data_IF_176807272551
#
_entry.id   IF_176807272551
#
_cell.length_a   1.000
_cell.length_b   1.000
_cell.length_c   1.000
_cell.angle_alpha   90.00
_cell.angle_beta   90.00
_cell.angle_gamma   90.00
#
_symmetry.space_group_name_H-M   'P 1'
#
loop_
_entity.id
_entity.type
_entity.pdbx_description
1 polymer ?
#
# COMPACT_ATOMS: atom_id res chain seq x y z
N UNK A 1 -1.54 6.36 22.22
CA UNK A 1 -2.94 5.58 22.74
C UNK A 1 -3.74 6.75 21.80
N UNK A 2 -4.24 5.94 20.56
CA UNK A 2 -4.46 6.89 19.74
C UNK A 2 -6.12 6.98 19.98
N UNK A 3 -6.59 8.67 20.33
CA UNK A 3 -8.26 9.02 20.04
C UNK A 3 -8.59 8.10 18.76
N UNK A 4 -9.40 7.36 19.00
CA UNK A 4 -10.72 6.78 17.90
C UNK A 4 -11.70 8.11 17.99
N UNK A 5 -11.21 9.23 16.55
CA UNK A 5 -11.87 10.25 15.92
C UNK A 5 -12.97 9.02 15.21
N UNK A 6 -14.60 9.46 15.87
CA UNK A 6 -15.55 8.97 15.42
C UNK A 6 -15.02 9.38 13.72
N UNK A 7 -14.68 9.08 12.29
CA UNK A 7 -14.33 8.93 10.95
C UNK A 7 -15.75 8.72 10.56
N UNK A 8 -15.96 9.71 9.59
CA UNK A 8 -17.48 9.95 9.42
C UNK A 8 -17.58 8.65 8.15
N UNK A 9 -18.83 7.99 8.05
CA UNK A 9 -18.91 7.18 7.14
C UNK A 9 -19.51 8.20 6.08
N UNK A 10 -19.19 7.94 4.75
CA UNK A 10 -19.63 8.16 3.57
C UNK A 10 -20.50 7.27 2.26
N UNK A 11 -21.48 8.01 1.94
CA UNK A 11 -22.34 7.17 0.85
C UNK A 11 -21.91 7.80 -0.99
N UNK A 12 -21.45 7.56 -1.60
CA UNK A 12 -21.00 7.75 -2.81
C UNK A 12 -21.59 7.33 -3.74
N UNK A 13 -22.71 8.02 -5.06
CA UNK A 13 -22.57 6.91 -5.99
C UNK A 13 -21.73 7.49 -7.35
N UNK A 14 -21.40 6.52 -7.81
CA UNK A 14 -20.40 6.47 -9.24
C UNK A 14 -21.29 7.62 -9.91
N UNK A 15 -21.56 7.32 -10.03
CA UNK A 15 -22.53 7.94 -11.51
C UNK A 15 -22.79 9.80 -11.12
N UNK A 16 -22.62 10.12 -10.13
CA UNK A 16 -22.31 11.46 -9.61
C UNK A 16 -20.40 11.85 -9.81
N UNK A 17 -19.58 11.10 -9.90
CA UNK A 17 -18.52 11.65 -9.72
C UNK A 17 -17.87 11.36 -12.00
N UNK A 18 -17.93 11.34 -12.88
CA UNK A 18 -17.45 11.09 -13.98
C UNK A 18 -16.46 11.19 -14.84
N UNK A 19 -15.75 11.73 -13.68
CA UNK A 19 -14.24 12.55 -13.81
C UNK A 19 -13.56 11.49 -13.28
N UNK A 20 -13.72 10.38 -12.11
CA UNK A 20 -13.52 9.32 -11.52
C UNK A 20 -13.56 9.42 -10.47
N UNK A 21 -13.34 8.00 -9.45
CA UNK A 21 -13.33 7.86 -8.29
C UNK A 21 -12.34 7.25 -7.80
N UNK A 22 -11.76 7.07 -7.35
CA UNK A 22 -10.11 6.58 -6.34
C UNK A 22 -10.22 5.87 -5.52
N UNK A 23 -10.28 5.27 -4.38
CA UNK A 23 -10.19 4.47 -3.34
C UNK A 23 -8.96 3.77 -3.09
N UNK A 24 -8.55 3.50 -2.06
CA UNK A 24 -7.17 2.89 -1.19
C UNK A 24 -7.56 2.81 0.21
N UNK A 25 -6.85 1.39 0.68
CA UNK A 25 -6.84 1.23 2.38
C UNK A 25 -5.79 2.39 2.48
N UNK A 26 -6.09 2.92 3.39
CA UNK A 26 -4.58 4.20 3.73
C UNK A 26 -3.68 2.95 4.64
N UNK A 27 -2.74 3.28 4.26
CA UNK A 27 -1.50 2.83 4.71
C UNK A 27 -0.35 4.21 5.01
N UNK A 28 0.23 3.77 6.47
CA UNK A 28 0.99 5.05 6.64
C UNK A 28 2.45 5.08 5.98
N UNK A 29 2.97 6.04 6.11
CA UNK A 29 4.11 6.40 4.67
C UNK A 29 5.22 5.22 5.65
N UNK A 30 6.04 5.21 4.64
CA UNK A 30 7.29 4.02 5.14
C UNK A 30 8.32 5.06 5.40
N UNK A 31 7.97 6.82 5.40
CA UNK A 31 9.08 7.90 5.90
C UNK A 31 8.15 8.59 6.40
N UNK A 32 8.22 9.35 7.33
CA UNK A 32 7.65 10.17 7.67
C UNK A 32 8.66 11.54 8.72
N UNK A 33 8.94 12.75 8.51
CA UNK A 33 9.56 13.46 8.84
C UNK A 33 8.96 14.94 9.67
N UNK A 34 7.51 14.76 9.28
CA UNK A 34 6.73 15.66 9.61
C UNK A 34 5.93 15.40 10.58
N UNK A 35 5.87 14.28 11.29
CA UNK A 35 5.00 13.33 11.99
C UNK A 35 3.94 14.27 12.09
N UNK A 36 3.09 14.20 11.38
CA UNK A 36 1.49 14.77 11.76
C UNK A 36 0.53 13.28 11.88
N UNK A 37 1.08 12.65 12.45
CA UNK A 37 0.38 11.11 12.73
C UNK A 37 -0.73 10.71 11.03
N UNK A 38 -1.27 9.64 11.12
CA UNK A 38 -1.25 9.25 9.99
C UNK A 38 -3.61 9.13 10.14
N UNK A 39 -4.05 9.40 8.74
CA UNK A 39 -5.34 9.42 8.52
C UNK A 39 -5.60 8.01 8.03
N UNK A 40 -6.03 7.31 9.29
CA UNK A 40 -6.66 5.53 9.00
C UNK A 40 -8.02 5.62 8.25
N UNK A 41 -8.18 4.67 7.50
CA UNK A 41 -9.52 4.22 6.68
C UNK A 41 -9.90 4.17 5.53
N UNK A 42 -10.34 4.22 4.92
CA UNK A 42 -10.72 4.25 3.18
C UNK A 42 -10.07 5.36 2.41
N UNK A 43 -8.96 5.86 1.78
CA UNK A 43 -8.41 7.10 1.34
C UNK A 43 -9.44 7.23 0.26
N UNK A 44 -10.28 8.12 -0.38
CA UNK A 44 -11.10 8.71 -1.34
C UNK A 44 -10.63 9.61 -1.74
N UNK A 45 -10.82 9.60 -3.68
CA UNK A 45 -10.39 10.89 -4.74
C UNK A 45 -11.75 10.29 -5.29
N UNK A 46 -12.54 11.65 -5.37
CA UNK A 46 -13.42 11.89 -5.91
C UNK A 46 -13.38 13.15 -6.95
N UNK A 47 -13.95 13.55 -8.55
CA UNK A 47 -14.04 14.65 -9.38
C UNK A 47 -15.13 14.13 -10.16
N UNK A 48 -15.79 15.23 -10.40
CA UNK A 48 -16.94 15.41 -11.21
C UNK A 48 -16.63 15.57 -12.46
N UNK A 49 -15.70 16.25 -13.13
CA UNK A 49 -14.73 16.24 -14.34
C UNK A 49 -12.99 15.42 -14.48
N UNK A 50 -13.53 15.37 -15.62
CA UNK A 50 -11.77 14.94 -15.80
C UNK A 50 -10.79 15.90 -17.15
N UNK A 51 -9.81 16.58 -17.11
CA UNK A 51 -9.63 17.35 -15.88
C UNK A 51 -10.61 17.73 -15.31
N UNK A 52 -9.98 18.06 -13.78
CA UNK A 52 -10.96 18.62 -12.76
C UNK A 52 -10.57 18.90 -11.96
N UNK A 53 -10.61 19.69 -10.50
CA UNK A 53 -10.19 19.52 -8.97
C UNK A 53 -11.03 18.09 -8.50
N UNK A 54 -10.51 17.75 -7.23
CA UNK A 54 -10.83 17.12 -6.43
C UNK A 54 -12.01 17.28 -5.46
N UNK A 55 -13.03 17.21 -5.71
CA UNK A 55 -14.11 17.45 -4.23
C UNK A 55 -13.99 16.29 -3.55
N UNK A 56 -13.49 15.17 -3.46
CA UNK A 56 -13.17 14.44 -2.48
C UNK A 56 -11.76 14.18 -2.44
N UNK A 57 -10.98 14.35 -1.37
CA UNK A 57 -9.86 14.09 -0.72
C UNK A 57 -9.49 13.59 0.33
N UNK A 58 -9.97 12.56 1.54
CA UNK A 58 -9.81 12.73 2.71
C UNK A 58 -10.07 10.85 3.05
N UNK A 59 -9.51 10.58 4.43
CA UNK A 59 -10.21 9.28 4.23
C UNK A 59 -11.57 9.36 5.41
N UNK A 60 -12.23 7.76 4.88
CA UNK A 60 -13.30 7.57 6.08
C UNK A 60 -12.95 6.56 6.69
N UNK A 61 -13.77 6.19 7.85
CA UNK A 61 -13.98 4.71 8.55
C UNK A 61 -14.74 3.73 7.45
N UNK A 62 -15.56 4.07 6.90
CA UNK A 62 -16.17 3.77 5.81
C UNK A 62 -17.07 4.19 4.84
N UNK A 63 -17.43 3.44 3.65
CA UNK A 63 -17.48 4.16 2.25
C UNK A 63 -18.33 3.48 2.04
N UNK A 64 -19.73 3.42 1.38
CA UNK A 64 -20.69 2.87 0.98
C UNK A 64 -20.62 3.12 -0.71
N UNK A 65 -19.98 2.86 -1.38
CA UNK A 65 -19.84 2.94 -2.98
C UNK A 65 -21.36 1.95 -3.52
N UNK A 66 -22.21 3.06 -4.32
CA UNK A 66 -22.83 2.99 -4.96
C UNK A 66 -23.05 2.86 -6.46
N UNK A 67 -23.59 2.11 -6.98
CA UNK A 67 -23.25 2.26 -8.66
C UNK A 67 -24.88 1.07 -9.10
N UNK A 68 -25.44 1.76 -10.61
CA UNK A 68 -26.66 1.54 -10.23
C UNK A 68 -27.41 0.51 -8.81
N UNK A 69 -28.25 -0.80 -9.07
CA UNK A 69 -28.67 -1.10 -7.91
C UNK A 69 -27.91 -2.20 -7.45
N UNK A 70 -25.95 -1.97 -7.33
CA UNK A 70 -25.04 -2.64 -6.93
C UNK A 70 -24.94 -1.54 -5.47
N UNK A 71 -24.17 -2.09 -4.82
CA UNK A 71 -23.45 -1.48 -3.35
C UNK A 71 -22.22 -2.46 -2.68
N UNK A 72 -21.29 -1.60 -2.54
CA UNK A 72 -20.24 -2.13 -1.65
C UNK A 72 -19.80 -1.71 -0.79
N UNK A 73 -19.65 -1.85 0.67
CA UNK A 73 -19.48 -1.21 2.05
C UNK A 73 -17.60 -1.30 1.57
N UNK A 74 -17.06 -0.48 1.56
CA UNK A 74 -15.80 -0.45 2.01
C UNK A 74 -15.31 0.09 3.45
N UNK A 75 -15.09 -0.49 4.17
CA UNK A 75 -14.14 -0.55 5.40
C UNK A 75 -12.93 -0.53 5.33
N UNK A 76 -12.36 0.24 6.57
CA UNK A 76 -10.77 0.16 6.90
C UNK A 76 -10.56 -0.93 6.64
N UNK A 77 -10.81 -2.28 7.07
CA UNK A 77 -10.28 -3.70 7.31
C UNK A 77 -10.15 -4.32 6.20
N UNK A 78 -11.29 -4.43 4.98
CA UNK A 78 -11.56 -4.80 3.64
C UNK A 78 -10.26 -3.97 2.34
N UNK A 79 -10.60 -2.36 2.71
CA UNK A 79 -9.21 -2.00 2.03
C UNK A 79 -8.39 -2.29 2.02
N UNK A 80 -7.86 -2.18 3.44
CA UNK A 80 -6.17 -1.81 3.69
C UNK A 80 -6.01 -3.66 3.86
N UNK A 81 -6.53 -4.80 3.78
CA UNK A 81 -6.60 -6.23 3.45
C UNK A 81 -6.00 -6.28 1.99
N UNK A 82 -6.98 -5.97 0.98
CA UNK A 82 -6.85 -5.09 -0.36
C UNK A 82 -5.64 -5.20 -0.78
N UNK A 83 -5.08 -3.98 -0.22
CA UNK A 83 -3.75 -3.71 -0.50
C UNK A 83 -2.88 -4.13 -0.58
N UNK A 84 -2.81 -4.93 0.61
CA UNK A 84 -1.77 -6.05 1.45
C UNK A 84 -1.55 -6.63 0.27
N UNK A 85 -2.90 -7.56 -0.54
CA UNK A 85 -2.88 -8.56 -1.11
C UNK A 85 -2.26 -8.54 -2.85
N UNK A 86 -2.79 -7.20 -2.67
CA UNK A 86 -2.75 -6.96 -4.64
C UNK A 86 -1.44 -6.54 -4.91
N UNK A 87 -0.08 -6.51 -3.81
CA UNK A 87 0.83 -6.26 -4.41
C UNK A 87 2.06 -7.39 -4.95
N UNK A 88 1.57 -8.46 -4.63
CA UNK A 88 2.30 -9.92 -4.68
C UNK A 88 1.77 -10.24 -5.59
N UNK A 89 0.90 -9.68 -6.44
CA UNK A 89 0.31 -10.56 -7.66
C UNK A 89 -0.21 -11.93 -7.82
N UNK A 90 -0.43 -12.69 -6.79
CA UNK A 90 -1.23 -13.64 -6.86
C UNK A 90 -2.38 -13.78 -7.09
N UNK A 91 -3.06 -14.95 -7.37
CA UNK A 91 -4.90 -15.14 -6.89
C UNK A 91 -5.73 -14.16 -6.18
N UNK A 92 -6.40 -13.78 -6.50
CA UNK A 92 -7.59 -13.44 -5.27
C UNK A 92 -8.94 -13.56 -5.90
N UNK A 93 -9.58 -13.86 -4.78
CA UNK A 93 -10.69 -14.22 -4.91
C UNK A 93 -12.22 -13.71 -3.74
N UNK A 94 -13.56 -13.36 -4.30
CA UNK A 94 -14.58 -13.47 -3.40
C UNK A 94 -15.15 -14.54 -3.37
N UNK A 95 -15.24 -14.85 -2.26
CA UNK A 95 -15.92 -16.17 -1.41
C UNK A 95 -16.69 -15.89 -0.22
N UNK A 96 -17.81 -16.69 -0.24
CA UNK A 96 -18.90 -16.75 0.84
C UNK A 96 -18.73 -17.99 1.18
N UNK A 97 -18.81 -18.22 2.96
CA UNK A 97 -18.51 -19.23 3.51
C UNK A 97 -19.61 -20.47 3.46
N UNK A 98 -19.23 -21.45 3.40
CA UNK A 98 -19.49 -22.46 2.76
C UNK A 98 -20.68 -22.94 4.15
N UNK A 99 -20.33 -22.59 5.23
CA UNK A 99 -21.65 -22.73 6.31
C UNK A 99 -22.51 -21.82 6.77
N UNK A 100 -21.96 -20.16 6.71
CA UNK A 100 -23.00 -19.18 7.14
C UNK A 100 -23.17 -18.67 6.41
N UNK A 101 -23.20 -18.41 4.74
CA UNK A 101 -23.22 -17.76 3.57
C UNK A 101 -22.63 -16.38 3.81
N UNK A 102 -21.70 -15.58 4.50
CA UNK A 102 -21.22 -14.95 5.00
C UNK A 102 -19.63 -14.41 4.33
N UNK A 103 -19.86 -13.24 3.12
CA UNK A 103 -18.52 -13.04 2.54
C UNK A 103 -17.24 -13.29 3.39
N UNK A 104 -16.56 -13.70 3.01
CA UNK A 104 -14.59 -14.27 3.67
C UNK A 104 -14.28 -12.94 3.09
N UNK A 105 -13.01 -12.51 3.96
CA UNK A 105 -12.04 -11.60 4.40
C UNK A 105 -11.01 -12.38 4.93
N UNK A 106 -10.02 -12.36 3.91
CA UNK A 106 -8.63 -12.67 4.76
C UNK A 106 -7.94 -11.49 5.41
N UNK A 107 -7.27 -11.79 6.67
CA UNK A 107 -7.07 -10.39 7.11
C UNK A 107 -5.19 -10.80 7.49
N UNK A 108 -4.35 -9.96 7.76
CA UNK A 108 -3.22 -9.99 8.09
C UNK A 108 -2.16 -10.91 7.37
N UNK A 109 -1.50 -11.80 8.37
CA UNK A 109 -0.68 -12.87 6.72
C UNK A 109 -1.46 -13.31 6.14
N UNK A 110 -2.79 -13.87 6.39
CA UNK A 110 -3.59 -14.79 5.42
C UNK A 110 -3.66 -13.74 4.44
N UNK A 111 -4.11 -12.38 4.40
CA UNK A 111 -4.03 -11.72 3.33
C UNK A 111 -2.55 -11.60 2.41
N UNK A 112 -1.66 -11.92 2.38
CA UNK A 112 -0.49 -12.01 2.31
C UNK A 112 0.10 -13.11 1.74
N UNK A 113 -0.39 -14.35 2.52
CA UNK A 113 -0.01 -15.56 2.09
C UNK A 113 -1.29 -16.23 1.43
N UNK A 114 -0.80 -16.62 0.04
CA UNK A 114 -2.22 -17.01 -0.55
C UNK A 114 -2.36 -18.75 -0.13
N UNK A 115 -4.05 -19.19 0.15
CA UNK A 115 -3.98 -20.70 0.90
C UNK A 115 -5.00 -21.48 -0.10
N UNK A 116 -5.26 -22.38 0.51
CA UNK A 116 -6.82 -23.06 -0.01
C UNK A 116 -7.75 -22.69 1.02
N UNK A 117 -7.39 -22.72 2.59
CA UNK A 117 -8.01 -22.74 3.35
C UNK A 117 -8.36 -21.15 3.94
N UNK A 118 -9.57 -20.98 4.02
CA UNK A 118 -9.96 -19.63 4.71
C UNK A 118 -10.64 -19.83 5.69
N UNK A 119 -10.48 -19.07 6.95
CA UNK A 119 -11.34 -19.17 7.65
C UNK A 119 -12.78 -18.11 7.75
N UNK A 120 -13.62 -18.75 8.30
CA UNK A 120 -14.94 -17.73 8.18
C UNK A 120 -14.94 -16.81 9.98
N UNK A 121 -14.57 -15.65 9.98
CA UNK A 121 -14.21 -14.94 11.50
C UNK A 121 -15.69 -14.85 11.99
N UNK A 122 -16.98 -14.79 11.35
CA UNK A 122 -18.28 -15.25 12.03
C UNK A 122 -18.95 -16.12 12.40
N UNK A 123 -18.63 -17.42 12.09
CA UNK A 123 -18.44 -18.94 12.31
C UNK A 123 -18.10 -20.00 12.77
N UNK A 124 -16.52 -19.27 12.54
CA UNK A 124 -14.81 -20.32 12.75
C UNK A 124 -14.83 -21.26 11.51
N UNK A 125 -15.78 -21.97 10.81
CA UNK A 125 -15.81 -22.62 10.12
C UNK A 125 -15.07 -22.33 8.87
N UNK A 126 -14.54 -23.42 8.27
CA UNK A 126 -13.29 -22.96 7.01
C UNK A 126 -13.72 -23.24 6.10
N UNK A 127 -13.83 -22.76 5.05
CA UNK A 127 -14.38 -22.40 3.30
C UNK A 127 -12.94 -23.48 2.48
N UNK A 128 -12.67 -23.90 1.97
CA UNK A 128 -11.87 -24.26 1.04
C UNK A 128 -11.69 -23.40 -0.72
N UNK A 129 -11.06 -22.63 -0.87
CA UNK A 129 -10.90 -22.44 -2.79
C UNK A 129 -10.72 -23.98 -3.44
N UNK A 130 -10.59 -23.55 -4.60
CA UNK A 130 -9.79 -24.64 -5.55
C UNK A 130 -8.47 -24.40 -5.90
N UNK A 131 -7.58 -23.21 -5.60
CA UNK A 131 -6.33 -22.78 -5.24
C UNK A 131 -6.15 -22.00 -4.54
N UNK A 132 -4.57 -21.90 -4.28
CA UNK A 132 -3.96 -20.89 -3.73
C UNK A 132 -4.42 -19.48 -3.84
N UNK A 133 -4.81 -19.16 -3.05
CA UNK A 133 -5.62 -17.40 -3.55
C UNK A 133 -5.82 -16.52 -2.13
N UNK A 134 -5.71 -15.52 -1.64
CA UNK A 134 -6.29 -14.50 -0.71
C UNK A 134 -7.70 -14.12 -0.93
N UNK A 135 -8.76 -14.12 -0.07
CA UNK A 135 -9.99 -13.79 -0.21
C UNK A 135 -10.20 -12.60 0.32
N UNK A 136 -11.34 -11.66 -0.72
CA UNK A 136 -11.66 -10.22 -0.03
C UNK A 136 -12.93 -9.56 -0.92
N UNK A 137 -14.00 -9.59 -0.12
CA UNK A 137 -15.10 -9.04 -0.49
C UNK A 137 -15.47 -8.30 -1.93
N UNK A 138 -14.28 -7.03 -1.72
CA UNK A 138 -14.21 -5.96 -3.03
C UNK A 138 -14.06 -6.66 -4.33
N UNK A 139 -13.62 -8.08 -4.45
CA UNK A 139 -13.40 -8.82 -5.71
C UNK A 139 -14.88 -8.36 -6.06
N UNK A 140 -16.05 -8.78 -5.78
CA UNK A 140 -17.16 -8.91 -6.29
C UNK A 140 -17.74 -7.88 -6.67
N UNK A 141 -17.92 -6.41 -6.04
CA UNK A 141 -17.82 -5.32 -6.60
C UNK A 141 -16.97 -4.95 -8.12
N UNK A 142 -15.46 -5.13 -7.76
CA UNK A 142 -14.62 -5.12 -8.96
C UNK A 142 -15.35 -5.76 -10.07
N UNK A 143 -15.76 -6.94 -10.30
CA UNK A 143 -16.30 -7.50 -10.90
C UNK A 143 -17.76 -6.87 -11.92
N UNK A 144 -18.62 -6.04 -10.69
CA UNK A 144 -19.60 -5.53 -11.50
C UNK A 144 -19.30 -4.40 -12.14
N UNK A 145 -18.65 -3.62 -11.87
CA UNK A 145 -17.87 -2.66 -12.55
C UNK A 145 -17.29 -2.86 -13.83
N UNK A 146 -17.02 -4.32 -14.33
CA UNK A 146 -16.29 -4.89 -15.40
C UNK A 146 -14.44 -5.02 -15.05
N UNK A 147 -14.11 -4.32 -14.12
CA UNK A 147 -12.59 -4.25 -13.42
C UNK A 147 -12.04 -5.75 -12.17
N UNK A 148 -12.34 -6.77 -13.28
CA UNK A 148 -11.75 -7.63 -11.94
C UNK A 148 -10.29 -7.96 -12.38
N UNK A 149 -9.79 -6.74 -12.75
CA UNK A 149 -8.22 -6.92 -12.38
C UNK A 149 -7.45 -6.57 -11.13
N UNK A 150 -7.01 -7.74 -10.29
CA UNK A 150 -6.54 -6.71 -8.72
C UNK A 150 -5.35 -6.12 -9.33
N UNK A 151 -4.78 -6.06 -10.11
CA UNK A 151 -3.47 -5.14 -10.88
C UNK A 151 -3.59 -4.48 -11.89
N UNK A 152 -3.99 -3.15 -11.76
CA UNK A 152 -4.15 -1.98 -13.17
C UNK A 152 -3.24 -1.94 -14.32
N UNK A 153 -2.61 -1.91 -15.30
CA UNK A 153 -1.97 -1.02 -16.18
C UNK A 153 -2.08 0.14 -15.58
N UNK A 154 -0.66 0.95 -15.21
CA UNK A 154 -0.59 2.06 -14.57
C UNK A 154 0.91 2.85 -15.54
N UNK A 155 0.71 4.05 -15.85
CA UNK A 155 1.82 4.83 -15.86
C UNK A 155 2.83 4.90 -14.87
N UNK A 156 4.30 5.30 -15.07
CA UNK A 156 4.96 5.72 -14.40
C UNK A 156 5.32 7.01 -14.89
N UNK A 157 5.10 7.91 -14.00
CA UNK A 157 5.05 9.29 -14.66
C UNK A 157 6.68 9.99 -14.84
N UNK A 158 6.54 10.52 -15.89
CA UNK A 158 8.48 11.14 -16.37
C UNK A 158 8.86 12.16 -15.30
N UNK A 159 8.16 12.59 -14.08
CA UNK A 159 8.26 13.75 -13.18
C UNK A 159 9.43 13.11 -12.17
N UNK A 160 10.18 13.99 -11.60
CA UNK A 160 11.47 13.65 -10.71
C UNK A 160 11.35 14.97 -9.31
N UNK A 161 11.73 14.32 -8.71
CA UNK A 161 12.12 15.19 -7.15
C UNK A 161 13.34 14.53 -6.60
N UNK A 162 13.90 15.74 -6.17
CA UNK A 162 14.93 15.40 -5.09
C UNK A 162 14.79 16.34 -3.27
N UNK A 163 14.83 14.87 -2.66
CA UNK A 163 14.18 15.43 -1.38
C UNK A 163 15.40 15.27 -0.40
N UNK A 164 15.44 16.47 0.12
CA UNK A 164 16.67 17.17 1.53
C UNK A 164 15.92 18.17 1.91
N UNK A 165 16.57 18.46 2.88
CA UNK A 165 16.11 19.34 4.27
C UNK A 165 16.24 20.78 3.46
N UNK A 166 16.91 21.07 3.54
CA UNK A 166 16.90 22.71 2.72
C UNK A 166 15.72 23.02 1.83
N UNK A 167 15.47 21.95 0.79
CA UNK A 167 14.34 22.50 -0.04
C UNK A 167 13.01 21.89 0.64
N UNK A 168 13.11 21.26 1.96
CA UNK A 168 11.59 20.90 2.54
C UNK A 168 11.99 21.17 4.03
N UNK A 169 12.31 21.98 4.55
CA UNK A 169 12.57 22.13 5.75
C UNK A 169 11.55 21.83 6.86
N UNK A 170 10.14 21.47 6.26
CA UNK A 170 9.36 21.24 7.18
C UNK A 170 8.79 19.99 7.04
N UNK A 171 10.12 18.74 6.49
CA UNK A 171 9.88 17.53 6.40
C UNK A 171 9.16 16.72 5.57
N UNK A 172 8.90 16.09 4.96
CA UNK A 172 8.38 15.07 3.77
C UNK A 172 7.83 13.58 4.82
N UNK A 173 6.99 13.04 3.82
CA UNK A 173 6.51 11.78 4.04
C UNK A 173 6.29 11.07 2.43
N UNK A 174 6.32 10.30 2.46
CA UNK A 174 7.05 9.04 1.31
C UNK A 174 6.13 7.66 1.32
N UNK A 175 5.24 7.54 0.53
CA UNK A 175 4.78 6.30 0.69
C UNK A 175 4.78 5.57 -0.59
N UNK A 176 4.63 3.95 -0.78
CA UNK A 176 4.88 3.54 -2.51
C UNK A 176 3.79 3.79 -2.70
N UNK A 177 3.06 4.11 -3.77
CA UNK A 177 1.76 4.37 -4.68
C UNK A 177 1.30 2.79 -5.16
N UNK A 178 0.59 2.06 -4.01
CA UNK A 178 -0.13 0.89 -4.62
C UNK A 178 -1.43 1.26 -5.49
N UNK A 179 -1.84 -0.05 -6.29
CA UNK A 179 -3.21 0.12 -7.31
C UNK A 179 -4.23 0.64 -6.20
N UNK A 180 -4.89 0.85 -6.83
CA UNK A 180 -6.05 1.26 -6.44
C UNK A 180 -7.17 0.50 -6.10
N UNK A 181 -8.16 0.48 -5.49
CA UNK A 181 -9.02 -0.52 -5.56
C UNK A 181 -10.43 -0.40 -6.53
N UNK A 182 -10.87 1.08 -6.74
CA UNK A 182 -11.66 1.49 -7.25
C UNK A 182 -10.73 2.55 -8.41
N UNK A 183 -10.71 2.40 -9.63
CA UNK A 183 -10.47 3.56 -10.73
C UNK A 183 -11.33 3.59 -11.41
N UNK A 184 -11.99 4.58 -11.34
CA UNK A 184 -13.30 4.72 -12.79
C UNK A 184 -12.90 6.12 -13.89
N UNK A 185 -11.74 6.46 -13.47
CA UNK A 185 -11.23 7.31 -14.57
C UNK A 185 -11.05 6.97 -15.72
N UNK A 186 -11.38 7.46 -16.68
CA UNK A 186 -11.12 6.82 -18.27
C UNK A 186 -9.63 6.82 -18.26
N UNK A 187 -9.11 7.89 -18.07
CA UNK A 187 -7.24 7.98 -18.19
C UNK A 187 -6.76 6.85 -17.14
N UNK A 188 -5.17 6.78 -17.50
CA UNK A 188 -4.34 5.87 -16.88
C UNK A 188 -4.30 6.16 -15.27
N UNK A 189 -4.41 5.32 -14.46
CA UNK A 189 -4.09 5.40 -12.62
C UNK A 189 -1.99 5.52 -13.39
N UNK A 190 -1.52 6.69 -12.76
CA UNK A 190 -0.52 6.97 -12.21
C UNK A 190 0.15 6.18 -11.03
N UNK A 191 1.28 5.74 -10.74
CA UNK A 191 1.80 4.69 -9.72
C UNK A 191 3.26 4.78 -9.99
N UNK A 192 3.64 5.46 -8.50
CA UNK A 192 5.58 5.05 -8.34
C UNK A 192 5.62 5.15 -7.33
N UNK A 193 6.23 6.23 -6.66
CA UNK A 193 6.18 7.12 -5.51
C UNK A 193 5.76 8.40 -4.65
N UNK A 194 4.49 7.80 -4.26
CA UNK A 194 4.02 9.63 -3.41
C UNK A 194 4.32 10.05 -2.65
N UNK A 195 4.46 11.26 -2.53
CA UNK A 195 5.20 12.55 -1.50
C UNK A 195 4.61 13.30 -1.57
N UNK A 196 4.45 13.70 -0.26
CA UNK A 196 4.18 15.43 0.31
C UNK A 196 5.13 15.87 0.79
N UNK A 197 5.50 16.98 0.65
CA UNK A 197 6.47 17.71 1.20
C UNK A 197 6.10 19.13 1.81
N UNK A 198 6.64 19.59 2.62
CA UNK A 198 6.50 20.91 4.10
C UNK A 198 7.30 21.84 3.95
N UNK A 199 6.75 23.19 3.60
CA UNK A 199 7.69 24.27 3.76
C UNK A 199 8.02 24.25 5.45
N UNK A 200 9.05 25.22 5.40
CA UNK A 200 9.20 25.62 7.28
C UNK A 200 8.08 25.97 7.97
N UNK A 201 6.83 26.57 7.46
CA UNK A 201 6.04 27.08 8.02
C UNK A 201 5.02 25.27 8.00
N UNK A 202 5.78 24.42 7.72
CA UNK A 202 4.13 23.43 7.57
C UNK A 202 2.98 23.72 6.94
N UNK A 203 3.39 24.16 6.09
CA UNK A 203 2.44 23.90 4.48
C UNK A 203 2.97 23.01 3.48
N UNK A 204 1.51 22.32 3.07
CA UNK A 204 2.07 21.10 2.22
C UNK A 204 2.17 22.30 0.85
N UNK A 205 3.51 21.79 -0.10
CA UNK A 205 4.19 22.19 -1.06
C UNK A 205 4.34 21.13 -2.14
N UNK A 206 4.65 20.07 -1.71
CA UNK A 206 4.25 18.72 -3.13
C UNK A 206 3.47 18.01 -2.09
N UNK A 207 2.41 17.40 -3.44
CA UNK A 207 1.42 16.26 -3.41
C UNK A 207 1.56 16.00 -4.17
N UNK A 208 2.24 14.91 -4.84
CA UNK A 208 2.02 13.91 -5.97
C UNK A 208 3.33 12.80 -6.14
N UNK A 209 2.71 11.90 -7.30
CA UNK A 209 3.69 10.78 -7.66
C UNK A 209 4.47 11.09 -8.68
N UNK A 210 5.69 10.57 -7.88
CA UNK A 210 6.85 11.05 -9.17
C UNK A 210 7.31 9.42 -9.44
N UNK A 211 7.61 9.09 -10.47
CA UNK A 211 9.17 8.13 -11.33
C UNK A 211 10.15 7.94 -10.91
N UNK A 212 10.54 9.11 -10.65
CA UNK A 212 12.29 8.86 -9.99
C UNK A 212 12.05 9.97 -8.55
N UNK A 213 12.43 9.60 -7.53
CA UNK A 213 12.70 9.76 -6.35
C UNK A 213 14.06 10.17 -5.26
N UNK A 214 14.80 10.97 -5.44
CA UNK A 214 15.75 10.77 -5.29
C UNK A 214 16.22 11.20 -3.56
N UNK A 215 17.05 10.36 -2.16
CA UNK A 215 17.17 10.82 -1.05
C UNK A 215 18.41 10.82 -0.74
N UNK A 216 19.07 11.66 0.13
CA UNK A 216 20.41 11.47 0.31
C UNK A 216 21.73 11.47 -0.88
N UNK A 217 21.18 11.65 -2.03
CA UNK A 217 21.80 11.42 -3.55
C UNK A 217 21.56 9.89 -3.48
N UNK A 218 20.70 8.94 -3.14
CA UNK A 218 20.25 7.24 -3.44
C UNK A 218 18.71 7.23 -4.22
N UNK A 219 18.57 6.92 -5.13
CA UNK A 219 17.55 6.67 -5.58
C UNK A 219 16.88 5.62 -4.92
N UNK A 220 15.10 5.88 -5.00
CA UNK A 220 14.59 5.24 -4.30
C UNK A 220 14.23 3.77 -5.14
N UNK A 221 14.59 2.83 -4.83
CA UNK A 221 13.73 2.11 -5.56
C UNK A 221 11.72 1.41 -5.56
N UNK A 222 11.48 1.59 -6.56
CA UNK A 222 9.50 1.95 -6.54
C UNK A 222 8.98 1.08 -5.81
N UNK A 223 9.94 -0.85 -6.23
CA UNK A 223 9.47 -1.85 -5.44
C UNK A 223 9.41 -1.78 -4.06
N UNK A 224 10.78 -1.82 -3.91
CA UNK A 224 11.26 -1.92 -2.40
C UNK A 224 10.35 -1.19 -1.55
N UNK A 225 10.22 -0.01 -1.78
CA UNK A 225 9.62 0.97 -1.23
C UNK A 225 7.88 0.46 -0.94
N UNK A 226 7.46 0.10 -2.08
CA UNK A 226 5.97 -0.61 -2.13
C UNK A 226 5.50 -1.91 -1.22
N UNK A 227 6.83 -2.24 -1.36
CA UNK A 227 7.02 -3.58 -0.45
C UNK A 227 7.05 -3.51 1.19
N UNK A 228 8.26 -2.33 1.31
CA UNK A 228 8.32 -2.16 2.54
C UNK A 228 7.14 -1.31 3.70
N UNK A 229 6.19 -0.63 2.33
CA UNK A 229 4.90 -0.30 3.33
C UNK A 229 4.43 -1.51 3.74
N UNK A 230 3.90 -2.60 2.74
CA UNK A 230 3.02 -3.84 3.21
C UNK A 230 3.88 -4.23 4.45
N UNK A 231 4.91 -4.35 4.26
CA UNK A 231 5.97 -5.10 5.23
C UNK A 231 5.87 -4.89 7.07
N UNK A 232 5.85 -3.19 6.86
CA UNK A 232 5.95 -2.22 7.91
C UNK A 232 4.32 -2.45 8.23
N UNK A 233 3.05 -2.60 7.68
CA UNK A 233 1.64 -2.93 7.52
C UNK A 233 1.55 -3.88 8.39
N UNK A 234 2.18 -5.57 8.52
CA UNK A 234 2.33 -6.60 9.03
C UNK A 234 3.28 -6.56 10.62
N UNK A 235 2.49 -6.72 11.64
CA UNK A 235 3.26 -6.48 13.02
C UNK A 235 4.28 -7.85 12.83
N UNK A 236 3.61 -9.59 12.67
CA UNK A 236 4.31 -10.12 12.79
C UNK A 236 5.63 -10.03 12.01
N UNK A 237 6.05 -9.32 11.12
CA UNK A 237 7.49 -9.40 10.39
C UNK A 237 7.89 -8.00 10.66
N UNK A 238 7.64 -7.55 11.81
CA UNK A 238 8.79 -6.11 12.54
C UNK A 238 9.90 -6.78 12.82
N UNK A 239 9.98 -7.80 13.79
CA UNK A 239 11.08 -8.52 14.25
C UNK A 239 12.49 -9.09 12.94
N UNK A 240 11.85 -9.51 11.63
CA UNK A 240 12.53 -10.16 10.83
C UNK A 240 12.89 -9.47 9.63
N UNK A 241 12.39 -8.11 9.38
CA UNK A 241 12.55 -6.80 8.57
C UNK A 241 14.21 -6.46 9.09
N UNK A 242 15.15 -6.79 8.13
CA UNK A 242 16.56 -6.13 7.51
C UNK A 242 17.00 -5.84 6.81
N UNK A 243 18.37 -5.49 6.28
CA UNK A 243 18.49 -5.01 5.10
C UNK A 243 20.35 -5.63 5.10
N UNK A 244 20.32 -6.91 4.05
CA UNK A 244 21.60 -7.37 4.12
C UNK A 244 22.03 -6.80 2.46
N UNK A 245 23.33 -7.56 2.46
CA UNK A 245 23.96 -7.16 1.38
C UNK A 245 24.76 -8.95 0.79
N UNK A 246 24.69 -8.40 -0.65
CA UNK A 246 25.48 -10.48 -0.67
C UNK A 246 26.91 -10.68 -0.58
N UNK A 247 27.38 -11.74 0.70
CA UNK A 247 28.51 -11.38 1.04
C UNK A 247 29.69 -11.49 -0.18
N UNK A 248 29.50 -11.69 -1.26
CA UNK A 248 29.93 -12.38 -2.45
C UNK A 248 30.60 -10.63 -3.11
N UNK A 249 29.79 -9.97 -3.72
CA UNK A 249 29.22 -9.06 -4.52
C UNK A 249 28.83 -7.57 -3.67
N UNK A 250 28.99 -7.80 -2.98
CA UNK A 250 28.16 -6.52 -1.83
C UNK A 250 26.79 -5.99 -2.47
N UNK A 251 26.12 -6.52 -3.38
CA UNK A 251 24.92 -5.79 -3.75
C UNK A 251 23.99 -5.78 -2.57
N UNK A 252 22.91 -5.00 -2.38
CA UNK A 252 21.71 -4.84 -1.78
C UNK A 252 20.83 -5.97 -2.09
N UNK A 253 20.27 -6.93 -0.66
CA UNK A 253 19.69 -7.92 -1.33
C UNK A 253 17.92 -7.55 -0.80
N UNK A 254 17.53 -7.76 -1.89
CA UNK A 254 15.93 -7.59 -1.71
C UNK A 254 15.40 -8.63 -1.94
N UNK A 255 14.33 -9.43 -1.03
CA UNK A 255 13.44 -10.29 -1.43
C UNK A 255 12.31 -10.59 -2.11
N UNK A 256 11.61 -10.62 -2.80
CA UNK A 256 11.03 -10.61 -3.89
C UNK A 256 9.76 -11.71 -3.39
N UNK A 257 8.35 -11.44 -4.14
CA UNK A 257 7.34 -12.38 -3.90
C UNK A 257 6.79 -12.58 -2.96
N UNK A 258 6.52 -13.86 -2.68
CA UNK A 258 6.48 -14.73 -1.47
C UNK A 258 7.40 -14.01 -0.28
N UNK A 259 9.06 -14.44 -0.74
CA UNK A 259 9.76 -14.27 0.09
C UNK A 259 10.02 -12.79 0.69
N UNK A 260 9.63 -11.90 0.35
CA UNK A 260 9.38 -10.83 0.51
C UNK A 260 8.00 -10.71 2.26
N UNK A 261 7.36 -11.60 2.74
CA UNK A 261 6.44 -11.77 3.70
C UNK A 261 6.90 -13.12 4.68
N UNK A 262 7.60 -13.77 4.29
CA UNK A 262 8.26 -14.96 4.79
C UNK A 262 9.40 -15.30 5.53
N UNK A 263 9.98 -15.47 6.71
CA UNK A 263 10.90 -14.63 6.98
C UNK A 263 11.68 -15.97 6.83
N UNK A 264 13.03 -16.59 6.11
CA UNK A 264 13.69 -17.19 5.73
C UNK A 264 15.16 -17.03 5.95
N UNK A 265 15.83 -18.18 6.14
CA UNK A 265 17.39 -18.18 6.17
C UNK A 265 18.16 -18.57 4.79
N UNK A 266 17.84 -18.80 3.77
CA UNK A 266 18.48 -19.16 2.10
C UNK A 266 18.10 -17.56 1.34
N UNK A 267 19.25 -16.77 0.58
CA UNK A 267 18.78 -15.78 0.09
C UNK A 267 19.74 -16.17 -1.26
N UNK A 268 19.14 -15.84 -2.23
CA UNK A 268 19.82 -15.75 -3.66
C UNK A 268 19.85 -14.18 -4.28
N UNK A 269 21.20 -13.99 -4.36
CA UNK A 269 21.88 -12.40 -4.48
C UNK A 269 21.12 -12.53 -6.40
N UNK A 270 20.51 -11.52 -6.66
CA UNK A 270 19.98 -11.31 -8.07
C UNK A 270 20.83 -10.79 -9.36
N UNK A 271 22.57 -9.99 -8.15
CA UNK A 271 23.30 -10.05 -9.32
C UNK A 271 24.12 -10.97 -9.30
N UNK A 272 24.66 -11.27 -8.28
CA UNK A 272 25.52 -12.68 -8.64
C UNK A 272 25.14 -13.86 -8.62
N UNK A 273 24.09 -14.33 -8.00
CA UNK A 273 23.38 -15.60 -8.43
C UNK A 273 24.10 -16.09 -7.22
N UNK A 274 25.03 -15.71 -6.19
CA UNK A 274 25.14 -16.63 -4.99
C UNK A 274 24.25 -16.86 -4.10
N UNK A 275 24.06 -18.11 -3.45
CA UNK A 275 23.08 -18.47 -2.71
C UNK A 275 24.06 -18.00 -1.18
N UNK A 276 23.84 -17.28 0.05
CA UNK A 276 24.34 -17.25 0.98
C UNK A 276 22.83 -17.31 2.22
N UNK A 277 23.60 -17.30 3.35
CA UNK A 277 22.67 -17.82 4.65
C UNK A 277 22.52 -16.92 5.63
N UNK A 278 21.45 -16.23 6.33
CA UNK A 278 21.62 -15.35 7.38
C UNK A 278 20.73 -16.20 8.41
N UNK A 279 20.52 -15.11 9.81
CA UNK A 279 19.71 -15.44 10.43
C UNK A 279 17.82 -15.63 9.51
N UNK A 280 17.21 -16.31 10.39
CA UNK A 280 15.68 -16.44 9.41
C UNK A 280 15.42 -14.64 9.71
N UNK A 281 14.55 -14.22 8.23
CA UNK A 281 14.30 -12.63 8.07
C UNK A 281 14.11 -12.50 6.88
N UNK A 282 13.78 -11.24 6.24
CA UNK A 282 13.43 -10.76 5.15
C UNK A 282 14.05 -9.44 4.69
N UNK A 283 14.78 -9.27 4.01
CA UNK A 283 15.40 -8.24 3.42
C UNK A 283 14.69 -7.45 2.20
N UNK A 284 15.10 -6.02 2.58
CA UNK A 284 14.73 -4.96 1.77
C UNK A 284 15.81 -3.79 2.06
N UNK A 285 16.14 -3.10 0.88
CA UNK A 285 17.30 -2.41 1.30
C UNK A 285 16.60 -1.12 1.95
N UNK A 286 15.55 -0.36 1.55
CA UNK A 286 14.81 0.49 1.21
C UNK A 286 15.10 0.69 2.75
N UNK A 287 15.27 -0.23 3.72
CA UNK A 287 14.51 0.18 5.46
C UNK A 287 16.12 0.60 5.75
N UNK A 288 16.87 0.32 5.45
CA UNK A 288 18.44 1.11 5.80
C UNK A 288 18.78 2.38 5.20
N UNK A 289 18.34 2.16 4.02
CA UNK A 289 18.11 3.75 3.42
C UNK A 289 17.18 5.00 4.18
N UNK A 290 16.26 4.51 4.59
CA UNK A 290 14.71 5.46 5.25
C UNK A 290 15.43 5.14 6.88
N UNK A 291 16.00 4.64 7.40
CA UNK A 291 16.66 4.45 8.71
C UNK A 291 17.53 5.94 8.76
N UNK A 292 18.75 6.07 7.83
CA UNK A 292 19.74 6.37 7.80
C UNK A 292 18.85 7.83 7.47
N UNK A 293 17.98 8.05 6.91
CA UNK A 293 17.09 9.43 6.92
C UNK A 293 16.72 9.63 7.94
N UNK A 294 15.59 9.13 8.41
CA UNK A 294 15.37 9.33 9.85
C UNK A 294 16.37 10.05 10.76
N UNK A 295 17.77 9.59 11.07
CA UNK A 295 18.56 9.60 11.76
C UNK A 295 18.69 11.14 11.54
N UNK A 296 19.27 11.44 10.22
CA UNK A 296 19.81 12.46 9.33
C UNK A 296 18.61 13.71 9.55
N UNK A 297 17.44 13.37 9.39
CA UNK A 297 16.07 14.47 9.78
C UNK A 297 15.95 14.88 11.05
N UNK A 298 16.43 13.86 11.83
CA UNK A 298 16.36 13.92 13.23
C UNK A 298 17.46 15.02 14.30
N UNK A 299 18.34 15.23 13.41
CA UNK A 299 19.62 15.67 14.29
C UNK A 299 19.24 17.32 13.85
N UNK A 300 18.55 17.69 12.67
CA UNK A 300 18.33 18.64 12.06
C UNK A 300 17.18 19.83 12.69
N UNK A 301 16.55 18.97 13.23
CA UNK A 301 15.02 19.35 13.84
C UNK A 301 15.56 19.85 15.61
N UNK A 302 16.81 19.77 15.88
CA UNK A 302 17.34 20.09 17.30
C UNK A 302 18.50 20.90 17.56
N UNK A 303 18.75 21.48 16.31
CA UNK A 303 19.49 22.65 16.28
C UNK A 303 18.53 23.60 15.76
#
# INVERSE_FOLDING_TARGET
MFKAASTPTLSINLDEYPGGVAAWGALPAVFDSYNQGFDRGVHLHARRTDPGKKQIDQSFAEVEVCWEDKRLLLTEESAVHFTLSSIFNFPMLSLDCNHCGRELLDTGMSAVIPSFDHYCRYCGELTQSEQRCAVNPILRFKHYLGDGQVKRPVVIPSRQIILDADSYPGGFQIWGSNPSILWTAKRQEESAIHVHAYDKRGKRIVDNTYGTVWVMGQLLDIEMVRVLQIQQALPPLQGYLKSYHCPRCNHPHFDQALLAVIPHQEHACDQCHTVFSTPRAISNPALALLKQLAAATREVCHD
#
